data_IF_452473057410
#
_entry.id   IF_452473057410
#
_cell.length_a   1.000
_cell.length_b   1.000
_cell.length_c   1.000
_cell.angle_alpha   90.00
_cell.angle_beta   90.00
_cell.angle_gamma   90.00
#
_symmetry.space_group_name_H-M   'P 1'
#
loop_
_entity.id
_entity.type
_entity.pdbx_description
1 polymer ?
#
# COMPACT_ATOMS: atom_id res chain seq x y z
N UNK A 1 37.38 -9.71 2.63
CA UNK A 1 35.79 -9.55 2.64
C UNK A 1 35.56 -10.31 0.67
N UNK A 2 34.75 -10.94 0.21
CA UNK A 2 34.13 -11.05 -0.92
C UNK A 2 33.21 -9.92 -0.97
N UNK A 3 33.36 -8.94 -2.02
CA UNK A 3 32.55 -8.05 -2.65
C UNK A 3 30.94 -8.53 -2.99
N UNK A 4 30.08 -7.95 -2.96
CA UNK A 4 28.94 -8.65 -3.27
C UNK A 4 28.51 -7.91 -4.51
N UNK A 5 27.79 -8.79 -5.34
CA UNK A 5 27.11 -8.27 -6.96
C UNK A 5 26.56 -7.15 -6.76
N UNK A 6 26.97 -6.19 -7.84
CA UNK A 6 26.41 -4.90 -7.80
C UNK A 6 24.85 -5.30 -8.05
N UNK A 7 24.31 -4.12 -7.71
CA UNK A 7 22.53 -4.20 -7.72
C UNK A 7 22.52 -2.89 -8.21
N UNK A 8 21.09 -3.08 -8.76
CA UNK A 8 20.70 -1.69 -9.32
C UNK A 8 19.76 -0.91 -8.46
N UNK A 9 19.87 0.39 -8.29
CA UNK A 9 19.26 1.14 -7.00
C UNK A 9 17.40 1.05 -7.20
N UNK A 10 17.21 0.48 -6.29
CA UNK A 10 15.38 0.78 -6.39
C UNK A 10 14.74 2.25 -6.42
N UNK A 11 15.57 3.70 -6.12
CA UNK A 11 15.07 4.13 -6.50
C UNK A 11 14.51 4.27 -8.11
N UNK A 12 13.27 4.48 -8.45
CA UNK A 12 13.25 4.51 -10.20
C UNK A 12 13.65 5.94 -10.55
N UNK A 13 13.93 7.39 -9.99
CA UNK A 13 14.70 8.11 -10.68
C UNK A 13 16.53 7.87 -10.54
N UNK A 14 16.94 7.30 -9.79
CA UNK A 14 18.35 7.21 -9.89
C UNK A 14 19.07 5.97 -10.74
N UNK A 15 18.12 4.56 -10.33
CA UNK A 15 18.54 3.43 -11.20
C UNK A 15 20.13 2.53 -11.49
N UNK A 16 20.91 3.45 -10.80
CA UNK A 16 22.10 3.67 -10.92
C UNK A 16 22.70 2.24 -10.10
N UNK A 17 24.09 2.29 -10.63
CA UNK A 17 24.48 0.19 -10.17
C UNK A 17 25.48 0.65 -9.54
N UNK A 18 25.31 0.28 -8.30
CA UNK A 18 26.32 0.24 -6.92
C UNK A 18 27.00 -1.19 -6.34
N UNK A 19 27.70 -1.28 -6.01
CA UNK A 19 28.04 -2.23 -4.78
C UNK A 19 27.47 -1.90 -3.60
N UNK A 20 26.48 -3.16 -2.84
CA UNK A 20 26.26 -3.25 -1.38
C UNK A 20 27.38 -3.61 -0.86
N UNK A 21 27.05 -2.28 0.80
CA UNK A 21 28.03 -2.69 1.80
C UNK A 21 27.77 -3.73 2.41
N UNK A 22 25.99 -3.82 2.89
CA UNK A 22 25.57 -4.99 3.67
C UNK A 22 24.48 -5.63 3.04
N UNK A 23 24.35 -6.66 3.54
CA UNK A 23 23.57 -7.52 2.36
C UNK A 23 22.27 -6.86 2.71
N UNK A 24 21.22 -7.12 1.97
CA UNK A 24 19.97 -6.48 1.46
C UNK A 24 19.79 -4.92 1.47
N UNK A 25 20.83 -4.57 1.05
CA UNK A 25 20.79 -3.04 0.95
C UNK A 25 20.15 -2.71 -0.77
N UNK A 26 19.45 -1.95 -1.07
CA UNK A 26 18.77 -2.13 -1.94
C UNK A 26 18.94 -0.66 -3.06
N UNK A 27 19.13 0.50 -2.08
CA UNK A 27 19.61 1.41 -2.43
C UNK A 27 20.93 2.07 -2.49
N UNK A 28 21.62 2.83 -3.34
CA UNK A 28 22.66 3.62 -3.32
C UNK A 28 23.27 4.28 -2.39
N UNK A 29 22.22 5.02 -1.70
CA UNK A 29 22.38 6.57 -0.98
C UNK A 29 21.14 6.74 -0.11
N UNK A 30 21.19 7.74 1.26
CA UNK A 30 20.53 7.77 2.15
C UNK A 30 19.56 8.58 1.62
N UNK A 31 19.42 9.32 0.62
CA UNK A 31 18.47 10.16 0.30
C UNK A 31 17.95 9.08 -1.16
N UNK A 32 18.47 8.26 -1.39
CA UNK A 32 17.67 7.30 -2.14
C UNK A 32 16.70 6.10 -1.35
N UNK A 33 17.60 6.14 -0.10
CA UNK A 33 16.65 5.14 0.78
C UNK A 33 15.46 6.11 1.83
N UNK A 34 15.13 7.69 1.81
CA UNK A 34 14.46 8.21 2.20
C UNK A 34 13.53 8.26 0.76
N UNK A 35 13.54 8.41 -0.70
CA UNK A 35 12.55 8.80 -1.60
C UNK A 35 11.89 7.67 -1.85
N UNK A 36 12.65 6.08 -1.26
CA UNK A 36 11.74 5.08 -1.42
C UNK A 36 11.02 4.56 -0.24
N UNK A 37 11.35 4.97 0.99
CA UNK A 37 10.70 4.88 2.14
C UNK A 37 9.18 5.58 2.12
N UNK A 38 9.82 7.34 1.29
CA UNK A 38 8.53 8.22 1.53
C UNK A 38 7.23 7.63 0.71
N UNK A 39 7.80 7.06 -0.85
CA UNK A 39 7.10 6.47 -1.54
C UNK A 39 5.96 5.15 -0.94
N UNK A 40 6.51 3.94 -0.26
CA UNK A 40 6.55 3.30 0.34
C UNK A 40 4.93 3.48 1.20
N UNK A 41 5.43 4.44 2.08
CA UNK A 41 4.61 5.40 3.39
C UNK A 41 3.22 5.97 2.53
N UNK A 42 3.65 5.92 1.39
CA UNK A 42 2.54 6.78 0.94
C UNK A 42 1.41 5.95 0.21
N UNK A 43 1.68 4.62 -0.19
CA UNK A 43 1.01 3.77 -0.97
C UNK A 43 0.54 2.67 0.17
N UNK A 44 1.30 2.53 1.19
CA UNK A 44 0.70 2.15 2.59
C UNK A 44 -0.53 2.89 3.11
N UNK A 45 -0.50 4.08 3.35
CA UNK A 45 -1.78 4.98 3.76
C UNK A 45 -2.83 5.18 2.62
N UNK A 46 -2.72 5.15 1.49
CA UNK A 46 -3.70 4.96 0.29
C UNK A 46 -4.04 3.30 0.56
N UNK A 47 -3.39 2.27 0.99
CA UNK A 47 -4.13 1.69 0.98
C UNK A 47 -5.03 1.14 1.76
N UNK A 48 -4.62 1.55 3.27
CA UNK A 48 -4.82 1.42 4.37
C UNK A 48 -6.39 2.22 4.24
N UNK A 49 -6.19 3.84 3.71
CA UNK A 49 -7.91 4.35 3.31
C UNK A 49 -8.78 3.86 2.12
N UNK A 50 -8.37 2.46 1.48
CA UNK A 50 -8.91 2.12 0.61
C UNK A 50 -9.90 1.11 1.04
N UNK A 51 -8.62 -0.08 2.30
CA UNK A 51 -9.54 -0.79 3.08
C UNK A 51 -10.40 -0.08 4.15
N UNK A 52 -10.91 1.11 4.50
CA UNK A 52 -11.10 1.68 5.61
C UNK A 52 -12.79 1.86 4.81
N UNK A 53 -12.47 2.97 3.53
CA UNK A 53 -14.15 3.13 2.87
C UNK A 53 -14.59 1.67 2.40
N UNK A 54 -13.83 0.26 2.22
CA UNK A 54 -14.81 -0.85 1.58
C UNK A 54 -15.30 -1.32 2.75
N UNK A 55 -14.82 -1.45 3.53
CA UNK A 55 -15.30 -1.73 5.03
C UNK A 55 -17.17 -0.91 5.45
N UNK A 56 -16.63 0.51 5.12
CA UNK A 56 -17.87 0.97 5.47
C UNK A 56 -18.72 1.30 4.40
N UNK A 57 -18.53 0.82 3.11
CA UNK A 57 -19.43 0.72 1.59
C UNK A 57 -20.29 -0.55 2.40
N UNK A 58 -19.13 -1.74 3.13
CA UNK A 58 -19.80 -2.95 2.96
C UNK A 58 -20.56 -2.79 4.07
N UNK A 59 -20.98 -2.56 5.39
CA UNK A 59 -21.42 -1.72 6.39
C UNK A 59 -22.68 -0.98 5.47
N UNK A 60 -22.83 0.00 5.48
CA UNK A 60 -23.94 0.72 4.68
C UNK A 60 -24.79 -0.49 3.73
N UNK A 61 -23.93 -1.25 2.98
CA UNK A 61 -24.38 -2.44 2.35
C UNK A 61 -25.49 -2.94 3.00
N UNK A 62 -24.97 -3.93 4.09
CA UNK A 62 -26.11 -4.59 4.80
C UNK A 62 -27.11 -3.94 5.65
N UNK A 63 -27.07 -2.31 6.13
CA UNK A 63 -27.72 -1.73 6.41
C UNK A 63 -29.06 -1.53 5.80
N UNK A 64 -28.35 -1.01 4.52
CA UNK A 64 -29.66 -0.98 3.44
C UNK A 64 -30.37 -2.07 2.67
N UNK A 65 -29.47 -3.24 2.86
CA UNK A 65 -30.30 -4.47 2.69
C UNK A 65 -31.16 -5.13 4.08
N UNK A 66 -31.18 -5.00 4.90
CA UNK A 66 -31.87 -4.79 6.21
C UNK A 66 -32.70 -3.74 6.53
N UNK A 67 -32.67 -3.08 5.75
CA UNK A 67 -33.60 -1.72 5.78
C UNK A 67 -35.11 -2.19 4.51
N UNK A 68 -34.33 -2.20 3.62
CA UNK A 68 -35.21 -3.00 2.12
C UNK A 68 -36.12 -4.32 2.88
N UNK A 69 -35.75 -5.06 4.06
CA UNK A 69 -36.02 -6.45 4.34
C UNK A 69 -37.36 -6.24 5.24
N UNK A 70 -36.82 -5.02 6.29
CA UNK A 70 -38.13 -4.32 7.18
C UNK A 70 -39.09 -3.50 6.50
N UNK A 71 -38.85 -2.91 5.40
CA UNK A 71 -39.90 -2.05 4.43
C UNK A 71 -40.58 -2.99 3.60
N UNK A 72 -39.95 -4.41 3.08
CA UNK A 72 -41.02 -5.25 2.48
C UNK A 72 -41.83 -5.77 3.75
N UNK A 73 -41.37 -6.82 4.82
CA UNK A 73 -42.28 -7.24 5.67
C UNK A 73 -43.21 -6.33 6.35
N UNK A 74 -43.29 -4.72 5.86
CA UNK A 74 -44.46 -4.29 6.40
C UNK A 74 -45.41 -3.81 5.12
N UNK A 75 -45.01 -4.11 4.05
CA UNK A 75 -45.89 -3.40 2.80
C UNK A 75 -47.25 -4.51 2.79
N UNK A 76 -48.28 -3.78 2.71
CA UNK A 76 -49.27 -4.59 2.63
C UNK A 76 -50.15 -5.19 1.13
N UNK A 77 -50.25 -6.60 1.31
CA UNK A 77 -50.87 -7.18 -0.20
C UNK A 77 -51.88 -6.37 -1.40
#
# INVERSE_FOLDING_TARGET
MAKLPHRKCANKECRQWFHPIREGQIVCSYQCASAVGKEQTRKAREAAQRKAQSLQRAVEKKERAAWRQRKAAVKPL
#
